data_IF_387246212650
#
_entry.id   IF_387246212650
#
_cell.length_a   1.000
_cell.length_b   1.000
_cell.length_c   1.000
_cell.angle_alpha   90.00
_cell.angle_beta   90.00
_cell.angle_gamma   90.00
#
_symmetry.space_group_name_H-M   'P 1'
#
loop_
_entity.id
_entity.type
_entity.pdbx_description
1 polymer ?
#
# COMPACT_ATOMS: atom_id res chain seq x y z
N UNK A 1 -5.80 -36.62 -41.07
CA UNK A 1 -5.19 -35.59 -40.72
C UNK A 1 -5.54 -33.96 -39.78
N UNK A 2 -6.42 -33.53 -41.50
CA UNK A 2 -7.01 -32.65 -41.54
C UNK A 2 -8.29 -32.27 -40.60
N UNK A 3 -8.97 -33.49 -40.89
CA UNK A 3 -10.27 -34.20 -39.57
C UNK A 3 -9.91 -33.77 -37.93
N UNK A 4 -8.82 -34.11 -38.01
CA UNK A 4 -7.93 -34.41 -36.54
C UNK A 4 -7.50 -33.03 -36.01
N UNK A 5 -7.23 -32.35 -36.52
CA UNK A 5 -7.10 -30.70 -36.72
C UNK A 5 -8.33 -29.98 -36.19
N UNK A 6 -9.07 -30.27 -36.98
CA UNK A 6 -10.53 -29.69 -37.08
C UNK A 6 -10.54 -29.95 -35.64
N UNK A 7 -10.75 -31.21 -35.35
CA UNK A 7 -11.94 -31.80 -34.09
C UNK A 7 -10.75 -31.63 -32.71
N UNK A 8 -9.54 -30.91 -33.12
CA UNK A 8 -9.11 -30.28 -31.62
C UNK A 8 -9.26 -28.36 -31.13
N UNK A 9 -9.45 -27.77 -32.74
CA UNK A 9 -9.80 -27.03 -32.61
C UNK A 9 -11.16 -26.59 -32.02
N UNK A 10 -12.47 -27.65 -32.90
CA UNK A 10 -13.53 -27.24 -32.67
C UNK A 10 -14.11 -28.05 -31.19
N UNK A 11 -13.11 -28.66 -30.70
CA UNK A 11 -13.03 -28.80 -28.75
C UNK A 11 -13.56 -27.64 -28.27
N UNK A 12 -14.94 -27.62 -27.42
CA UNK A 12 -14.97 -26.10 -26.76
C UNK A 12 -14.36 -26.43 -25.44
N UNK A 13 -13.49 -25.06 -25.29
CA UNK A 13 -13.16 -24.89 -23.63
C UNK A 13 -13.83 -24.72 -22.60
N UNK A 14 -13.53 -26.58 -21.90
CA UNK A 14 -14.16 -26.45 -20.49
C UNK A 14 -14.51 -25.67 -19.40
N UNK A 15 -13.75 -24.58 -19.58
CA UNK A 15 -14.04 -23.38 -18.81
C UNK A 15 -13.62 -22.42 -19.03
N UNK A 16 -14.96 -22.17 -19.81
CA UNK A 16 -15.54 -20.72 -20.56
C UNK A 16 -15.50 -19.85 -19.74
N UNK A 17 -15.98 -19.84 -18.19
CA UNK A 17 -15.25 -18.77 -17.37
C UNK A 17 -13.98 -17.93 -17.17
N UNK A 18 -13.12 -18.93 -17.42
CA UNK A 18 -11.80 -18.51 -16.93
C UNK A 18 -11.18 -17.90 -18.23
N UNK A 19 -11.74 -17.39 -19.36
CA UNK A 19 -11.51 -17.07 -20.55
C UNK A 19 -11.68 -15.91 -20.42
N UNK A 20 -12.62 -15.48 -19.52
CA UNK A 20 -12.88 -13.78 -19.29
C UNK A 20 -12.61 -12.96 -18.26
N UNK A 21 -11.89 -13.91 -16.82
CA UNK A 21 -11.67 -13.59 -15.74
C UNK A 21 -10.11 -13.69 -15.46
N UNK A 22 -9.64 -12.47 -14.91
CA UNK A 22 -7.89 -12.62 -14.68
C UNK A 22 -7.46 -13.59 -13.57
N UNK A 23 -6.66 -14.58 -14.39
CA UNK A 23 -6.03 -15.12 -12.96
C UNK A 23 -5.41 -14.86 -11.82
N UNK A 24 -5.48 -13.40 -11.77
CA UNK A 24 -3.81 -12.64 -11.11
C UNK A 24 -4.37 -11.05 -10.77
N UNK A 25 -5.07 -10.92 -9.46
CA UNK A 25 -5.52 -9.46 -8.78
C UNK A 25 -4.32 -8.68 -8.26
N UNK A 26 -4.12 -7.84 -7.92
CA UNK A 26 -3.74 -6.72 -6.88
C UNK A 26 -4.73 -6.25 -6.25
N UNK A 27 -4.75 -6.18 -4.71
CA UNK A 27 -5.47 -5.65 -3.92
C UNK A 27 -5.83 -4.23 -4.24
N UNK A 28 -5.13 -3.45 -5.06
CA UNK A 28 -5.88 -2.08 -5.49
C UNK A 28 -6.76 -2.74 -6.34
N UNK A 29 -6.77 -3.37 -7.36
CA UNK A 29 -7.40 -3.59 -8.31
C UNK A 29 -8.63 -4.19 -8.04
N UNK A 30 -8.67 -4.69 -6.87
CA UNK A 30 -10.27 -5.86 -6.36
C UNK A 30 -10.80 -4.17 -5.51
N UNK A 31 -10.31 -3.10 -5.31
CA UNK A 31 -10.87 -2.10 -4.62
C UNK A 31 -11.69 -1.55 -5.68
N UNK A 32 -11.01 -1.21 -6.55
CA UNK A 32 -11.25 -0.38 -7.79
C UNK A 32 -12.74 -1.15 -8.53
N UNK A 33 -12.57 -2.46 -8.37
CA UNK A 33 -13.81 -3.21 -8.99
C UNK A 33 -14.79 -3.07 -8.09
N UNK A 34 -14.59 -3.39 -6.81
CA UNK A 34 -15.49 -3.18 -5.59
C UNK A 34 -16.18 -1.55 -6.08
N UNK A 35 -15.56 -0.90 -5.92
CA UNK A 35 -16.09 0.47 -6.16
C UNK A 35 -17.00 0.76 -7.16
N UNK A 36 -16.32 0.29 -8.58
CA UNK A 36 -17.26 0.20 -9.81
C UNK A 36 -18.59 -0.62 -9.26
N UNK A 37 -18.86 -1.66 -9.04
CA UNK A 37 -20.00 -2.46 -8.57
C UNK A 37 -20.65 -1.54 -8.27
N UNK A 38 -20.45 -0.55 -6.90
CA UNK A 38 -20.98 0.02 -5.51
C UNK A 38 -21.70 1.63 -6.28
N UNK A 39 -21.43 1.49 -7.79
CA UNK A 39 -21.74 2.79 -8.60
C UNK A 39 -21.55 4.04 -8.16
N UNK A 40 -20.41 3.94 -6.96
CA UNK A 40 -19.92 5.16 -6.47
C UNK A 40 -18.93 5.71 -7.87
N UNK A 41 -19.14 6.96 -7.81
CA UNK A 41 -18.37 8.03 -9.12
C UNK A 41 -16.77 7.33 -9.02
N UNK A 42 -16.02 7.14 -10.13
CA UNK A 42 -14.46 6.99 -9.92
C UNK A 42 -13.92 7.81 -9.66
N UNK A 43 -13.55 8.13 -8.25
CA UNK A 43 -12.46 9.32 -8.05
C UNK A 43 -11.44 8.25 -8.40
N UNK A 44 -10.24 9.25 -9.76
CA UNK A 44 -9.57 9.04 -10.47
C UNK A 44 -8.46 8.49 -9.58
N UNK A 45 -8.21 7.41 -9.08
CA UNK A 45 -7.01 6.43 -8.80
C UNK A 45 -6.18 6.49 -9.81
N UNK A 46 -4.99 7.24 -9.77
CA UNK A 46 -3.92 7.19 -10.27
C UNK A 46 -3.40 5.81 -9.59
N UNK A 47 -2.97 5.13 -10.88
CA UNK A 47 -2.48 3.92 -10.96
C UNK A 47 -1.35 3.68 -10.44
N UNK A 48 -1.24 3.00 -9.23
CA UNK A 48 -0.47 2.34 -8.17
C UNK A 48 0.56 2.26 -9.28
N UNK A 49 1.47 1.59 -9.67
CA UNK A 49 2.59 1.18 -10.74
C UNK A 49 3.34 0.60 -10.04
N UNK A 50 2.84 -0.85 -10.04
CA UNK A 50 3.42 -2.15 -9.88
C UNK A 50 4.66 -1.85 -9.59
N UNK A 51 5.18 -2.23 -8.98
CA UNK A 51 6.66 -2.62 -7.51
C UNK A 51 7.58 -3.43 -8.85
N UNK A 52 7.43 -3.33 -10.02
CA UNK A 52 9.19 -3.42 -10.61
C UNK A 52 10.30 -2.57 -10.31
N UNK A 53 11.07 -2.91 -9.26
CA UNK A 53 12.58 -2.48 -9.54
C UNK A 53 12.77 -1.05 -10.39
N UNK A 54 12.33 0.26 -10.21
CA UNK A 54 12.60 1.02 -10.69
C UNK A 54 14.48 1.74 -10.35
N UNK A 55 14.74 1.38 -11.44
CA UNK A 55 16.01 2.01 -11.99
C UNK A 55 15.59 3.64 -11.64
N UNK A 56 16.02 4.20 -11.11
CA UNK A 56 15.78 5.67 -10.93
C UNK A 56 16.23 6.28 -12.23
N UNK A 57 15.91 6.38 -13.24
CA UNK A 57 16.10 6.98 -14.61
C UNK A 57 15.01 7.40 -15.29
N UNK A 58 14.78 8.44 -14.95
CA UNK A 58 13.00 9.13 -15.42
C UNK A 58 14.05 9.50 -16.90
N UNK A 59 13.30 9.52 -18.51
CA UNK A 59 13.96 9.98 -19.53
C UNK A 59 14.07 11.47 -19.58
N UNK A 60 14.92 12.28 -20.20
CA UNK A 60 15.42 13.50 -20.07
C UNK A 60 14.46 14.26 -20.18
N UNK A 61 13.73 13.82 -20.99
CA UNK A 61 12.37 14.82 -21.49
C UNK A 61 11.30 14.76 -20.43
N UNK A 62 11.33 14.33 -19.21
CA UNK A 62 10.04 14.51 -18.12
C UNK A 62 10.92 15.11 -16.97
N UNK A 63 12.32 15.26 -17.39
CA UNK A 63 13.03 15.98 -15.77
C UNK A 63 12.36 17.40 -15.73
N UNK A 64 11.83 18.30 -16.35
CA UNK A 64 10.89 19.41 -16.18
C UNK A 64 9.58 19.61 -15.66
N UNK A 65 9.10 18.30 -15.21
CA UNK A 65 7.53 18.51 -14.49
C UNK A 65 7.96 18.05 -12.92
N UNK A 66 6.54 19.05 -12.44
CA UNK A 66 6.60 19.24 -10.75
C UNK A 66 6.18 17.29 -10.85
N UNK A 67 6.76 16.59 -9.60
CA UNK A 67 6.27 15.78 -9.38
C UNK A 67 4.47 15.58 -9.17
N UNK A 68 4.19 14.34 -9.76
CA UNK A 68 2.81 13.88 -9.16
C UNK A 68 2.46 13.38 -7.65
N UNK A 69 1.81 14.07 -6.84
CA UNK A 69 1.17 13.28 -5.84
C UNK A 69 1.14 11.92 -5.80
N UNK A 70 1.10 10.63 -6.91
CA UNK A 70 1.47 9.72 -6.92
C UNK A 70 3.45 9.63 -6.25
N UNK A 71 3.97 10.41 -7.27
CA UNK A 71 5.57 9.86 -7.26
C UNK A 71 6.00 10.83 -5.92
N UNK A 72 4.87 11.80 -4.96
CA UNK A 72 4.95 12.51 -3.69
C UNK A 72 4.78 11.01 -2.61
N UNK A 73 3.73 10.69 -2.66
CA UNK A 73 3.15 9.21 -1.89
C UNK A 73 4.45 8.38 -2.14
N UNK A 74 4.71 7.86 -2.94
CA UNK A 74 5.71 6.65 -3.68
C UNK A 74 7.29 7.40 -2.28
N UNK A 75 8.03 8.21 -2.70
CA UNK A 75 8.82 8.85 -1.93
C UNK A 75 8.73 8.70 -0.33
N UNK A 76 7.17 9.30 -0.18
CA UNK A 76 7.19 9.06 1.71
C UNK A 76 7.47 7.92 1.97
N UNK A 77 6.38 6.58 1.21
CA UNK A 77 6.64 5.27 1.45
C UNK A 77 8.08 4.40 1.47
N UNK A 78 8.83 5.22 0.36
CA UNK A 78 10.45 4.66 0.40
C UNK A 78 11.01 5.57 1.81
N UNK A 79 10.66 6.67 2.09
CA UNK A 79 11.17 7.17 3.17
C UNK A 79 10.81 6.15 4.35
N UNK A 80 9.69 5.60 4.50
CA UNK A 80 8.98 4.75 5.79
C UNK A 80 9.45 3.53 5.82
N UNK A 81 9.88 2.82 4.42
CA UNK A 81 10.04 1.69 4.46
C UNK A 81 11.67 1.65 4.93
N UNK A 82 12.63 2.64 5.07
CA UNK A 82 13.86 2.24 5.58
C UNK A 82 14.17 3.30 6.91
N UNK A 83 13.43 4.07 7.52
CA UNK A 83 13.27 4.78 8.28
C UNK A 83 14.04 3.97 9.63
N UNK A 84 14.65 4.54 10.22
CA UNK A 84 15.39 4.05 11.49
C UNK A 84 14.49 3.82 12.52
N UNK A 85 14.50 2.32 13.75
CA UNK A 85 13.38 2.48 14.43
C UNK A 85 13.26 2.93 15.91
N UNK A 86 14.52 3.55 16.03
CA UNK A 86 14.94 5.07 16.76
C UNK A 86 14.32 6.18 16.67
N UNK A 87 13.70 6.21 15.40
CA UNK A 87 12.69 7.84 15.04
C UNK A 87 13.37 8.72 14.66
N UNK A 88 13.36 9.96 14.10
CA UNK A 88 13.72 11.00 13.68
C UNK A 88 12.72 12.47 14.31
N UNK A 89 13.33 13.08 14.71
CA UNK A 89 13.17 13.83 15.60
C UNK A 89 13.15 15.01 15.48
N UNK A 90 14.38 15.45 14.59
CA UNK A 90 14.45 17.11 13.87
C UNK A 90 14.72 16.63 12.63
N UNK A 91 13.97 17.97 11.95
CA UNK A 91 14.14 18.21 10.70
C UNK A 91 15.69 17.91 9.94
N UNK A 92 16.34 18.29 10.89
CA UNK A 92 17.97 17.96 10.55
C UNK A 92 18.15 16.77 10.52
N UNK A 93 17.49 16.12 11.63
CA UNK A 93 17.82 14.45 11.04
C UNK A 93 17.08 13.67 10.01
N UNK A 94 16.08 14.48 9.41
CA UNK A 94 15.21 13.73 8.15
C UNK A 94 15.87 13.95 7.36
N UNK A 95 16.47 15.12 6.93
CA UNK A 95 16.99 15.78 5.54
C UNK A 95 18.84 14.92 5.39
N UNK A 96 18.93 14.63 6.93
CA UNK A 96 20.06 13.88 6.78
C UNK A 96 19.91 12.35 6.06
N UNK A 97 18.91 11.86 7.12
CA UNK A 97 18.53 10.20 6.44
C UNK A 97 17.67 10.31 4.97
N UNK A 98 17.05 11.17 4.52
CA UNK A 98 16.72 10.98 3.23
C UNK A 98 18.07 11.60 1.86
N UNK A 99 19.07 12.55 2.30
CA UNK A 99 20.18 12.37 1.97
C UNK A 99 21.06 10.91 1.42
N UNK A 100 20.84 10.33 2.52
CA UNK A 100 21.48 9.19 2.77
C UNK A 100 20.71 7.83 1.68
N UNK A 101 19.53 7.93 1.66
CA UNK A 101 18.49 7.28 0.58
C UNK A 101 18.86 7.80 -0.74
N UNK A 102 19.00 8.86 -1.08
CA UNK A 102 19.87 9.37 -2.45
C UNK A 102 20.86 8.77 -2.50
N UNK A 103 22.14 8.68 -1.74
CA UNK A 103 23.10 8.36 -2.20
C UNK A 103 22.80 6.57 -2.48
N UNK A 104 22.23 6.17 -1.59
CA UNK A 104 21.52 4.84 -2.15
C UNK A 104 20.91 4.51 -3.24
N UNK A 105 20.72 5.63 -3.82
CA UNK A 105 20.16 5.32 -5.07
C UNK A 105 18.62 4.93 -4.99
N UNK A 106 17.93 4.94 -3.64
CA UNK A 106 16.37 5.00 -3.39
C UNK A 106 15.59 6.02 -3.47
N UNK A 107 16.18 7.40 -3.58
CA UNK A 107 15.39 8.19 -4.14
C UNK A 107 16.33 9.05 -5.12
N UNK A 108 15.88 9.74 -6.04
CA UNK A 108 15.96 10.61 -6.76
C UNK A 108 16.23 12.15 -6.37
N UNK A 109 16.91 13.04 -6.46
CA UNK A 109 17.21 14.55 -6.04
C UNK A 109 15.67 15.22 -5.91
N UNK A 110 14.95 14.84 -6.61
CA UNK A 110 13.52 15.80 -7.24
C UNK A 110 12.72 14.91 -6.27
N UNK A 111 12.70 14.19 -5.59
CA UNK A 111 11.66 12.93 -4.35
C UNK A 111 12.62 13.05 -3.12
N UNK A 112 13.63 13.76 -2.89
CA UNK A 112 14.29 13.72 -1.67
C UNK A 112 13.50 14.99 -1.41
N UNK A 113 13.78 16.27 -2.51
CA UNK A 113 12.85 17.70 -1.98
C UNK A 113 11.50 17.87 -1.58
N UNK A 114 10.73 16.10 -2.24
CA UNK A 114 9.15 16.72 -2.09
C UNK A 114 8.77 15.93 -0.59
N UNK A 115 10.03 15.59 -0.08
CA UNK A 115 9.63 14.51 0.78
C UNK A 115 9.35 15.85 2.19
N UNK A 116 8.14 15.33 2.90
CA UNK A 116 8.26 16.83 3.96
C UNK A 116 8.34 15.83 5.28
N UNK A 117 9.38 16.84 5.49
CA UNK A 117 10.24 16.02 7.01
C UNK A 117 9.02 16.53 8.76
N UNK A 118 8.59 17.54 8.28
CA UNK A 118 7.84 17.69 9.33
C UNK A 118 6.47 16.62 9.44
N UNK A 119 5.70 15.99 8.36
CA UNK A 119 4.81 14.41 8.54
C UNK A 119 5.58 13.40 8.92
N UNK A 120 6.68 13.34 8.88
CA UNK A 120 7.60 11.80 9.29
C UNK A 120 7.89 12.20 10.61
N UNK A 121 8.08 13.52 11.22
CA UNK A 121 8.57 14.18 12.50
C UNK A 121 7.25 13.80 13.28
N UNK A 122 6.03 14.21 12.68
CA UNK A 122 4.87 14.31 13.16
C UNK A 122 4.30 12.63 13.29
N UNK A 123 4.98 11.48 13.06
CA UNK A 123 4.53 10.29 12.77
C UNK A 123 4.84 9.68 14.40
N UNK A 124 6.11 10.20 14.79
CA UNK A 124 7.16 9.78 15.89
C UNK A 124 6.54 10.36 17.10
N UNK A 125 5.51 11.39 16.77
CA UNK A 125 4.39 11.85 18.25
C UNK A 125 3.33 11.05 18.12
N UNK A 126 2.86 11.03 17.82
CA UNK A 126 1.76 9.90 17.65
C UNK A 126 1.86 8.50 18.17
N UNK A 127 0.68 7.62 19.45
CA UNK A 127 0.84 6.91 19.29
C UNK A 127 0.88 5.55 18.92
N UNK A 128 0.81 5.31 17.33
CA UNK A 128 1.67 4.71 16.53
C UNK A 128 2.77 4.80 16.19
N UNK A 129 3.15 6.08 16.05
CA UNK A 129 4.80 6.47 16.01
C UNK A 129 6.04 5.49 17.04
N UNK A 130 5.36 5.91 18.51
CA UNK A 130 5.82 5.56 19.76
C UNK A 130 5.86 4.22 19.89
N UNK A 131 4.25 3.15 19.32
CA UNK A 131 4.69 2.08 19.35
C UNK A 131 5.26 1.02 18.20
N UNK A 132 5.58 1.56 17.14
CA UNK A 132 6.62 1.58 15.97
C UNK A 132 7.79 1.42 16.65
N UNK A 133 8.78 2.74 17.47
CA UNK A 133 9.85 2.73 17.93
C UNK A 133 10.00 1.59 19.37
N UNK A 134 8.96 1.21 19.86
CA UNK A 134 9.23 0.45 21.36
C UNK A 134 8.90 -0.96 20.28
N UNK A 135 8.55 -1.44 18.92
CA UNK A 135 8.14 -2.81 18.34
C UNK A 135 9.19 -3.73 18.86
N UNK A 136 8.85 -4.79 19.22
CA UNK A 136 9.87 -5.86 19.44
C UNK A 136 10.35 -6.73 17.82
N UNK A 137 9.24 -6.85 16.87
CA UNK A 137 9.42 -6.97 15.04
C UNK A 137 8.90 -6.04 14.58
N UNK A 138 9.70 -5.25 13.03
CA UNK A 138 8.71 -4.33 12.37
C UNK A 138 9.20 -5.21 10.70
N UNK A 139 8.20 -5.47 10.22
CA UNK A 139 8.28 -5.81 8.98
C UNK A 139 7.91 -4.70 8.02
N UNK A 140 8.79 -4.68 6.74
CA UNK A 140 8.37 -3.04 5.79
C UNK A 140 8.56 -3.72 4.27
N UNK A 141 7.39 -3.14 4.01
CA UNK A 141 7.19 -3.56 2.69
C UNK A 141 7.18 -5.17 1.87
N UNK A 142 5.94 -5.64 2.99
CA UNK A 142 6.11 -7.14 2.85
C UNK A 142 5.07 -7.60 1.66
N UNK A 143 5.46 -8.64 0.76
CA UNK A 143 5.00 -8.51 -0.50
C UNK A 143 3.85 -10.05 0.24
N UNK A 144 2.92 -10.42 -0.22
CA UNK A 144 2.17 -11.38 0.01
C UNK A 144 1.68 -11.59 -1.46
N UNK A 145 1.13 -12.82 -1.31
CA UNK A 145 0.26 -13.83 -2.45
C UNK A 145 -0.35 -14.93 -1.69
N UNK A 146 -1.73 -14.44 -2.01
CA UNK A 146 -3.15 -15.59 -1.62
C UNK A 146 -3.95 -15.99 -2.68
N UNK A 147 -4.71 -17.29 -2.64
CA UNK A 147 -5.66 -17.63 -3.20
C UNK A 147 -7.32 -17.24 -2.52
N UNK A 148 -7.49 -16.62 -3.38
CA UNK A 148 -9.37 -16.38 -3.42
C UNK A 148 -10.22 -17.24 -4.07
N UNK A 149 -10.64 -18.00 -3.35
CA UNK A 149 -12.20 -18.43 -4.19
C UNK A 149 -12.82 -17.72 -4.84
N UNK A 150 -13.87 -17.61 -5.82
CA UNK A 150 -14.82 -16.40 -5.66
C UNK A 150 -16.11 -16.77 -5.99
N UNK A 151 -17.50 -16.28 -5.77
CA UNK A 151 -18.51 -16.54 -5.93
C UNK A 151 -18.85 -17.64 -6.62
N UNK A 152 -18.07 -18.44 -7.83
CA UNK A 152 -18.47 -19.16 -8.54
C UNK A 152 -17.47 -20.60 -8.51
N UNK A 153 -16.95 -20.31 -7.59
CA UNK A 153 -15.61 -21.68 -7.12
C UNK A 153 -14.58 -21.43 -7.76
N UNK A 154 -14.37 -20.39 -8.78
CA UNK A 154 -12.85 -20.11 -9.42
C UNK A 154 -11.81 -19.84 -8.11
N UNK A 155 -10.76 -20.28 -8.64
CA UNK A 155 -9.47 -19.52 -7.55
C UNK A 155 -8.64 -18.72 -7.88
N UNK A 156 -8.99 -17.35 -7.69
CA UNK A 156 -7.67 -16.48 -8.16
C UNK A 156 -6.59 -15.68 -7.47
N UNK A 157 -5.68 -15.46 -8.07
CA UNK A 157 -4.53 -15.27 -7.17
C UNK A 157 -4.48 -13.72 -6.57
N UNK A 158 -4.53 -13.32 -5.68
CA UNK A 158 -4.34 -12.16 -5.03
C UNK A 158 -2.81 -11.54 -4.72
N UNK A 159 -2.27 -10.77 -4.69
CA UNK A 159 -1.54 -10.07 -4.73
C UNK A 159 -0.84 -8.98 -4.29
N UNK A 160 -0.23 -8.77 -2.95
CA UNK A 160 -0.41 -7.28 -2.34
C UNK A 160 0.76 -7.14 -1.81
N UNK A 161 1.37 -5.44 -0.99
CA UNK A 161 2.27 -5.44 -0.10
C UNK A 161 2.10 -4.78 0.92
N UNK A 162 2.37 -5.17 2.47
CA UNK A 162 1.94 -4.64 3.05
C UNK A 162 2.91 -3.19 3.55
N UNK A 163 2.44 -2.10 3.73
CA UNK A 163 3.25 -1.19 4.52
C UNK A 163 4.52 -1.92 5.56
N UNK A 164 3.42 -1.71 6.43
CA UNK A 164 4.31 -2.30 8.08
C UNK A 164 3.44 -3.10 8.55
N UNK A 165 4.06 -3.93 9.16
CA UNK A 165 3.38 -5.16 10.11
C UNK A 165 4.91 -5.02 10.90
N UNK A 166 3.82 -4.50 12.33
CA UNK A 166 5.17 -4.67 14.35
C UNK A 166 4.68 -5.83 14.99
N UNK A 167 4.99 -5.96 15.92
CA UNK A 167 5.02 -6.91 16.68
C UNK A 167 5.35 -6.15 17.78
N UNK A 168 3.73 -5.88 19.25
CA UNK A 168 4.73 -5.65 20.37
C UNK A 168 5.19 -6.53 21.53
N UNK A 169 5.55 -6.10 22.39
CA UNK A 169 6.39 -6.75 23.56
C UNK A 169 5.55 -7.86 24.15
N UNK A 170 3.96 -7.58 24.40
CA UNK A 170 3.00 -8.39 24.90
C UNK A 170 2.81 -9.44 23.82
N UNK A 171 3.26 -9.41 22.57
CA UNK A 171 2.89 -10.25 21.69
C UNK A 171 1.85 -10.43 20.26
N UNK A 172 1.15 -8.85 20.57
CA UNK A 172 0.37 -8.57 19.85
C UNK A 172 0.83 -7.99 18.43
N UNK A 173 0.07 -8.25 17.69
CA UNK A 173 0.41 -7.85 16.13
C UNK A 173 -0.35 -6.54 15.34
N UNK A 174 0.25 -5.58 14.63
CA UNK A 174 -0.58 -4.67 14.20
C UNK A 174 -0.17 -4.24 12.75
N UNK A 175 -1.34 -4.04 12.00
CA UNK A 175 -1.30 -4.27 10.28
C UNK A 175 -0.91 -2.29 10.49
N UNK A 176 0.04 -1.55 9.98
CA UNK A 176 -0.15 -0.40 9.39
C UNK A 176 0.20 0.19 8.33
N UNK A 177 -0.37 1.00 8.19
CA UNK A 177 -0.48 1.53 6.11
C UNK A 177 -0.39 2.84 6.62
N UNK A 178 0.41 3.52 5.51
CA UNK A 178 0.56 5.30 5.33
C UNK A 178 -0.26 5.27 4.52
N UNK A 179 -0.60 6.63 4.55
CA UNK A 179 -1.83 7.35 3.50
C UNK A 179 -1.32 8.51 3.43
N UNK A 180 -1.01 9.19 2.23
CA UNK A 180 -0.44 10.49 2.18
C UNK A 180 -1.67 11.46 1.31
N UNK A 181 -2.82 11.04 0.94
CA UNK A 181 -3.90 11.48 0.65
C UNK A 181 -4.39 12.79 0.93
N UNK A 182 -4.52 13.80 0.44
CA UNK A 182 -4.94 14.77 0.98
C UNK A 182 -6.61 14.85 1.50
N UNK A 183 -6.36 15.32 2.89
CA UNK A 183 -7.96 15.51 3.39
C UNK A 183 -8.58 16.58 3.43
N UNK A 184 -9.67 16.31 3.27
CA UNK A 184 -10.39 17.85 3.47
C UNK A 184 -10.77 18.22 4.64
N UNK A 185 -10.40 19.87 4.85
CA UNK A 185 -10.97 20.25 5.70
C UNK A 185 -11.77 20.16 6.89
N UNK A 186 -13.26 19.88 5.67
CA UNK A 186 -14.49 19.31 7.12
C UNK A 186 -13.97 17.77 7.47
N UNK A 187 -13.25 16.99 7.18
CA UNK A 187 -12.51 15.61 7.81
C UNK A 187 -11.84 15.74 8.72
N UNK A 188 -11.39 16.67 8.91
CA UNK A 188 -9.96 16.84 9.84
C UNK A 188 -10.29 16.43 11.32
N UNK A 189 -11.54 16.39 11.84
CA UNK A 189 -11.56 16.11 13.18
C UNK A 189 -11.63 14.35 13.21
N UNK A 190 -11.77 13.66 14.09
CA UNK A 190 -10.97 12.31 14.71
C UNK A 190 -12.24 11.35 13.88
N UNK A 191 -13.91 11.26 13.91
CA UNK A 191 -15.05 11.08 13.66
C UNK A 191 -14.61 10.86 12.41
N UNK A 192 -14.37 11.80 11.40
CA UNK A 192 -14.72 12.15 10.18
C UNK A 192 -13.58 11.72 9.55
N UNK A 193 -12.34 11.80 10.16
CA UNK A 193 -11.10 11.21 9.22
C UNK A 193 -11.15 9.32 9.55
N UNK A 194 -11.65 9.27 10.53
CA UNK A 194 -12.21 7.51 10.76
C UNK A 194 -12.86 7.19 9.59
N UNK A 195 -14.55 7.50 9.96
CA UNK A 195 -15.29 7.38 8.42
C UNK A 195 -14.93 7.37 7.25
N UNK A 196 -13.83 8.53 6.54
CA UNK A 196 -13.30 8.35 5.25
C UNK A 196 -12.27 7.48 5.42
N UNK A 197 -11.41 7.21 6.11
CA UNK A 197 -10.66 6.00 5.99
C UNK A 197 -10.93 4.63 5.71
N UNK A 198 -12.13 4.39 6.68
CA UNK A 198 -12.88 3.25 6.61
C UNK A 198 -13.71 3.23 5.59
N UNK A 199 -14.56 3.90 5.08
CA UNK A 199 -14.92 3.91 3.45
C UNK A 199 -13.62 3.75 2.56
N UNK A 200 -13.22 4.10 2.71
CA UNK A 200 -11.73 4.25 0.83
C UNK A 200 -10.74 2.75 1.52
N UNK A 201 -10.72 2.75 2.58
CA UNK A 201 -8.92 1.60 3.26
C UNK A 201 -9.95 0.11 3.59
N UNK A 202 -11.00 0.53 4.38
CA UNK A 202 -11.35 -1.17 5.07
C UNK A 202 -11.20 -2.64 4.34
N UNK A 203 -11.46 -2.82 2.84
CA UNK A 203 -11.58 -3.57 2.31
C UNK A 203 -10.09 -3.86 1.74
N UNK A 204 -9.20 -2.73 1.67
CA UNK A 204 -7.49 -2.99 1.90
C UNK A 204 -7.44 -3.37 2.75
N UNK A 205 -7.08 -2.84 3.88
CA UNK A 205 -6.79 -3.61 5.20
C UNK A 205 -7.36 -5.24 5.72
N UNK A 206 -8.41 -5.18 5.85
CA UNK A 206 -9.27 -6.89 5.79
C UNK A 206 -8.85 -7.66 5.10
N UNK A 207 -8.57 -7.11 3.41
CA UNK A 207 -7.52 -8.16 3.14
C UNK A 207 -6.11 -8.63 3.33
N UNK A 208 -5.50 -7.32 3.39
CA UNK A 208 -4.57 -7.90 4.34
C UNK A 208 -3.95 -8.21 5.30
N UNK A 209 -5.08 -8.10 6.50
CA UNK A 209 -5.06 -9.11 7.49
C UNK A 209 -5.65 -10.08 7.03
N UNK A 210 -6.49 -10.52 6.88
CA UNK A 210 -6.40 -12.15 6.24
C UNK A 210 -5.51 -13.06 5.34
N UNK A 211 -4.90 -11.84 4.73
CA UNK A 211 -3.21 -12.99 3.88
C UNK A 211 -2.53 -12.89 5.13
N UNK A 212 -2.11 -12.45 5.41
CA UNK A 212 -1.14 -12.24 6.79
C UNK A 212 -1.44 -13.21 7.45
N UNK A 213 -2.54 -13.45 8.75
CA UNK A 213 -3.13 -13.86 9.00
C UNK A 213 -2.92 -15.64 8.93
N UNK A 214 -3.64 -15.70 7.74
CA UNK A 214 -3.31 -17.31 6.55
C UNK A 214 -2.25 -17.57 6.55
N UNK A 215 -0.75 -16.73 6.26
CA UNK A 215 0.43 -17.01 5.86
C UNK A 215 1.29 -16.95 7.01
N UNK A 216 1.01 -16.06 8.13
CA UNK A 216 2.13 -16.25 8.93
C UNK A 216 1.75 -17.03 10.41
N UNK A 217 0.52 -17.47 10.41
CA UNK A 217 -0.07 -18.41 11.04
C UNK A 217 -0.52 -17.07 12.44
N UNK A 218 -0.48 -16.07 12.68
CA UNK A 218 -0.62 -15.17 13.73
C UNK A 218 -2.30 -14.85 13.70
N UNK A 219 -2.22 -13.67 14.99
CA UNK A 219 -3.68 -13.08 15.00
C UNK A 219 -3.33 -11.50 15.14
N UNK A 220 -3.93 -10.40 13.98
CA UNK A 220 -3.70 -8.82 13.87
C UNK A 220 -4.64 -8.72 14.80
N UNK A 221 -4.13 -7.60 15.49
CA UNK A 221 -5.42 -7.22 16.55
C UNK A 221 -5.66 -5.60 16.45
N UNK A 222 -4.64 -4.78 15.36
CA UNK A 222 -4.95 -3.66 14.93
C UNK A 222 -4.73 -3.49 13.61
N UNK A 223 -6.16 -2.62 12.70
CA UNK A 223 -5.74 -2.33 11.68
C UNK A 223 -5.26 -0.75 11.60
N UNK A 224 -4.20 -0.13 11.40
CA UNK A 224 -4.70 1.21 11.50
C UNK A 224 -4.10 2.22 10.35
N UNK A 225 -4.26 3.24 10.02
CA UNK A 225 -3.57 4.22 9.45
C UNK A 225 -3.49 5.10 9.37
N UNK A 226 -2.27 5.42 8.88
CA UNK A 226 -1.53 6.88 9.41
C UNK A 226 -1.79 7.78 8.33
N UNK A 227 -2.66 8.82 8.21
CA UNK A 227 -2.47 9.61 7.46
C UNK A 227 -1.77 10.77 7.39
N UNK A 228 -1.06 11.05 6.71
CA UNK A 228 0.18 12.13 6.69
C UNK A 228 -0.23 13.36 6.47
N UNK A 229 -1.92 13.81 5.80
CA UNK A 229 -1.83 15.21 5.39
C UNK A 229 -2.30 15.21 7.03
N UNK A 230 -3.59 14.73 7.82
CA UNK A 230 -4.23 14.83 9.02
C UNK A 230 -2.92 14.62 10.17
N UNK A 231 -1.76 14.33 10.29
CA UNK A 231 -0.48 13.96 11.25
C UNK A 231 -1.16 13.16 12.36
N UNK A 232 -2.13 12.32 11.92
CA UNK A 232 -2.99 11.16 12.64
C UNK A 232 -3.16 9.88 12.23
N UNK A 233 -2.91 8.78 13.57
CA UNK A 233 -3.16 7.77 13.30
C UNK A 233 -4.94 7.06 13.67
N UNK A 234 -5.55 6.35 12.90
CA UNK A 234 -7.00 5.90 13.15
C UNK A 234 -6.69 4.55 12.89
N UNK A 235 -7.77 3.61 13.82
CA UNK A 235 -7.85 2.38 14.06
C UNK A 235 -9.04 2.13 13.40
N UNK A 236 -8.70 1.19 12.87
CA UNK A 236 -10.17 0.42 11.65
C UNK A 236 -10.80 -0.71 12.57
#
# INVERSE_FOLDING_TARGET
ILTEIRKRFDTPYTFENAITKRSKTSVSELKRIQHLEAQEEPELFTKAASNQQRVATRPAFLQQRSLTAAEIGTAMHTVMQHIPQVGLHNIEAVQQFVSTLVERQLLTKEEATAVQATKIIAFFETEIGRRFMDAQKIYREMPFTISLDDRDGDTQIVQGVVDCLLQEHNGNWILLDYKTDRIQPNMKTIDGLRKEMMKRYDVQLSLYKEALEEILQIDIHEKVIYAFDAKRSVVL
#
